data_IF_086947965913
#
_entry.id   IF_086947965913
#
_cell.length_a   1.000
_cell.length_b   1.000
_cell.length_c   1.000
_cell.angle_alpha   90.00
_cell.angle_beta   90.00
_cell.angle_gamma   90.00
#
_symmetry.space_group_name_H-M   'P 1'
#
loop_
_entity.id
_entity.type
_entity.pdbx_description
1 polymer ?
#
# COMPACT_ATOMS: atom_id res chain seq x y z
N UNK A 1 41.98 -30.11 -20.24
CA UNK A 1 40.55 -30.53 -19.21
C UNK A 1 40.30 -30.05 -17.79
N UNK A 2 41.27 -30.46 -16.90
CA UNK A 2 41.48 -30.43 -15.91
C UNK A 2 41.28 -29.21 -15.00
N UNK A 3 42.11 -28.02 -15.78
CA UNK A 3 41.39 -26.72 -15.15
C UNK A 3 40.46 -26.16 -15.35
N UNK A 4 39.50 -26.25 -16.63
CA UNK A 4 38.18 -25.80 -16.85
C UNK A 4 37.14 -26.11 -15.73
N UNK A 5 37.54 -27.71 -15.01
CA UNK A 5 36.39 -28.16 -14.28
C UNK A 5 36.79 -28.53 -12.82
N UNK A 6 37.64 -27.00 -12.45
CA UNK A 6 37.81 -26.27 -11.38
C UNK A 6 37.70 -25.16 -11.18
N UNK A 7 37.09 -24.19 -12.32
CA UNK A 7 36.53 -23.04 -12.49
C UNK A 7 35.11 -23.02 -12.55
N UNK A 8 34.44 -24.33 -13.13
CA UNK A 8 33.01 -24.55 -13.12
C UNK A 8 32.76 -25.17 -11.77
N UNK A 9 33.24 -25.67 -11.34
CA UNK A 9 33.29 -26.17 -9.30
C UNK A 9 32.72 -25.30 -8.92
N UNK A 10 34.07 -23.85 -8.67
CA UNK A 10 33.77 -22.68 -7.41
C UNK A 10 32.60 -21.95 -8.64
N UNK A 11 32.52 -21.71 -9.72
CA UNK A 11 31.74 -20.83 -10.35
C UNK A 11 29.91 -21.65 -10.03
N UNK A 12 29.86 -22.77 -10.27
CA UNK A 12 28.83 -23.53 -9.78
C UNK A 12 28.19 -23.06 -7.91
N UNK A 13 29.73 -23.15 -7.46
CA UNK A 13 29.14 -22.63 -6.28
C UNK A 13 28.69 -21.25 -5.35
N UNK A 14 29.47 -20.40 -6.36
CA UNK A 14 29.39 -18.83 -5.92
C UNK A 14 27.94 -18.03 -6.64
N UNK A 15 27.43 -18.71 -7.98
CA UNK A 15 26.54 -17.91 -8.61
C UNK A 15 25.09 -18.72 -8.09
N UNK A 16 25.04 -19.11 -7.31
CA UNK A 16 23.58 -19.92 -7.13
C UNK A 16 23.16 -19.24 -5.71
N UNK A 17 24.31 -18.77 -5.04
CA UNK A 17 24.07 -17.76 -3.93
C UNK A 17 23.79 -15.69 -3.98
N UNK A 18 24.81 -15.81 -4.95
CA UNK A 18 24.28 -14.44 -5.73
C UNK A 18 23.11 -14.05 -6.67
N UNK A 19 22.56 -15.11 -7.46
CA UNK A 19 21.68 -14.74 -8.25
C UNK A 19 20.29 -15.14 -7.21
N UNK A 20 20.05 -16.04 -6.06
CA UNK A 20 19.19 -16.03 -4.87
C UNK A 20 18.94 -14.44 -4.81
N UNK A 21 20.24 -14.27 -3.53
CA UNK A 21 20.12 -12.64 -3.14
C UNK A 21 19.91 -11.44 -3.70
N UNK A 22 20.47 -11.28 -5.45
CA UNK A 22 19.75 -10.41 -5.84
C UNK A 22 18.64 -10.49 -6.65
N UNK A 23 17.78 -11.88 -6.61
CA UNK A 23 15.90 -11.98 -6.26
C UNK A 23 15.84 -11.69 -5.27
N UNK A 24 16.21 -12.16 -4.15
CA UNK A 24 15.47 -11.74 -2.46
C UNK A 24 15.16 -10.22 -2.41
N UNK A 25 16.34 -9.64 -2.29
CA UNK A 25 16.50 -8.19 -2.47
C UNK A 25 16.01 -7.08 -3.45
N UNK A 26 16.03 -7.60 -4.93
CA UNK A 26 14.91 -7.42 -6.35
C UNK A 26 14.32 -8.13 -6.88
N UNK A 27 12.69 -8.35 -6.62
CA UNK A 27 11.96 -9.40 -6.91
C UNK A 27 11.44 -8.64 -8.46
N UNK A 28 11.16 -7.31 -8.71
CA UNK A 28 10.55 -6.77 -9.87
C UNK A 28 11.45 -6.18 -10.36
N UNK A 29 12.18 -4.89 -9.70
CA UNK A 29 13.23 -4.05 -10.36
C UNK A 29 14.70 -4.07 -9.88
N UNK A 30 15.54 -4.64 -10.86
CA UNK A 30 16.59 -5.23 -10.61
C UNK A 30 17.82 -3.63 -11.39
N UNK A 31 18.43 -3.48 -10.70
CA UNK A 31 19.31 -2.09 -10.69
C UNK A 31 20.52 -2.93 -11.35
N UNK A 32 21.19 -2.29 -12.23
CA UNK A 32 22.07 -3.09 -13.33
C UNK A 32 23.19 -4.02 -12.65
N UNK A 33 24.15 -3.50 -11.36
CA UNK A 33 24.49 -3.91 -10.80
C UNK A 33 24.41 -5.38 -10.26
N UNK A 34 22.96 -5.53 -10.08
CA UNK A 34 22.41 -6.96 -9.68
C UNK A 34 21.65 -7.51 -10.52
N UNK A 35 21.91 -7.36 -11.90
CA UNK A 35 21.12 -8.20 -12.91
C UNK A 35 22.11 -9.11 -13.25
N UNK A 36 21.13 -10.33 -13.53
CA UNK A 36 22.42 -11.63 -13.28
C UNK A 36 23.52 -11.97 -14.10
N UNK A 37 23.43 -11.40 -15.25
CA UNK A 37 24.81 -11.26 -15.97
C UNK A 37 26.02 -10.69 -15.32
N UNK A 38 25.49 -10.01 -14.32
CA UNK A 38 26.75 -9.12 -13.71
C UNK A 38 27.05 -9.69 -12.57
N UNK A 39 25.77 -10.97 -11.56
CA UNK A 39 25.91 -11.94 -10.83
C UNK A 39 27.20 -12.90 -11.38
N UNK A 40 26.68 -13.02 -12.57
CA UNK A 40 27.68 -14.17 -12.84
C UNK A 40 28.71 -14.16 -13.45
N UNK A 41 29.19 -12.60 -13.56
CA UNK A 41 30.59 -12.43 -13.71
C UNK A 41 31.09 -11.73 -12.58
N UNK A 42 30.41 -11.30 -11.31
CA UNK A 42 30.97 -11.57 -10.06
C UNK A 42 31.60 -12.58 -9.75
N UNK A 43 30.57 -13.68 -9.66
CA UNK A 43 31.09 -15.61 -9.33
C UNK A 43 31.94 -15.93 -10.34
N UNK A 44 32.40 -15.42 -11.55
CA UNK A 44 33.28 -15.67 -12.19
C UNK A 44 34.59 -14.93 -11.72
N UNK A 45 34.47 -13.62 -11.35
CA UNK A 45 35.75 -13.26 -10.84
C UNK A 45 36.39 -13.89 -9.79
N UNK A 46 35.17 -14.30 -8.22
CA UNK A 46 35.58 -15.14 -7.35
C UNK A 46 35.72 -16.51 -7.30
N UNK A 47 35.45 -17.44 -8.68
CA UNK A 47 36.04 -18.63 -9.15
C UNK A 47 37.50 -18.34 -9.75
N UNK A 48 37.40 -17.23 -10.13
CA UNK A 48 39.02 -17.11 -10.82
C UNK A 48 40.41 -16.42 -9.62
N UNK A 49 39.80 -15.93 -8.35
CA UNK A 49 40.14 -15.30 -7.41
C UNK A 49 40.38 -17.08 -6.44
N UNK A 50 39.72 -17.77 -6.23
CA UNK A 50 39.93 -18.97 -5.84
C UNK A 50 41.01 -19.77 -6.34
N UNK A 51 41.16 -19.91 -7.57
CA UNK A 51 42.00 -20.54 -8.66
C UNK A 51 43.45 -20.22 -8.14
N UNK A 52 43.61 -18.76 -8.18
CA UNK A 52 44.21 -18.03 -8.44
C UNK A 52 45.14 -17.85 -7.04
N UNK A 53 45.00 -17.40 -5.76
CA UNK A 53 45.36 -17.21 -4.50
C UNK A 53 45.07 -18.46 -3.69
N UNK A 54 43.80 -18.72 -3.18
CA UNK A 54 43.83 -19.88 -2.03
C UNK A 54 44.25 -21.18 -2.65
N UNK A 55 44.10 -21.43 -3.96
CA UNK A 55 45.36 -22.54 -4.21
C UNK A 55 46.78 -22.56 -3.99
N UNK A 56 46.59 -21.55 -4.08
CA UNK A 56 48.38 -21.11 -3.43
C UNK A 56 49.16 -20.84 -2.16
N UNK A 57 47.97 -20.16 -1.42
CA UNK A 57 47.79 -20.23 0.51
C UNK A 57 47.71 -21.86 0.96
N UNK A 58 46.26 -22.79 0.27
CA UNK A 58 46.47 -23.89 0.75
C UNK A 58 47.41 -24.88 1.01
N UNK A 59 48.57 -24.51 0.10
CA UNK A 59 49.93 -24.79 -0.77
C UNK A 59 51.36 -24.70 0.55
N UNK A 60 50.92 -23.01 0.93
CA UNK A 60 52.12 -22.57 1.91
C UNK A 60 52.00 -23.31 3.49
N UNK A 61 53.21 -24.34 2.80
CA UNK A 61 53.57 -25.12 4.27
C UNK A 61 54.24 -23.76 5.32
N UNK A 62 53.57 -23.05 6.02
CA UNK A 62 53.83 -21.71 6.57
C UNK A 62 52.93 -21.77 8.06
N UNK A 63 53.83 -22.29 9.24
CA UNK A 63 53.48 -21.86 10.45
C UNK A 63 52.42 -20.80 10.92
N UNK A 64 52.40 -19.76 10.24
CA UNK A 64 51.96 -18.97 10.53
C UNK A 64 50.56 -18.50 9.12
N UNK A 65 50.16 -19.64 8.95
CA UNK A 65 48.72 -19.60 7.87
C UNK A 65 47.90 -19.99 8.67
N UNK A 66 47.67 -20.65 9.56
CA UNK A 66 46.53 -20.84 10.56
C UNK A 66 46.41 -20.26 11.63
N UNK A 67 47.46 -19.35 12.38
CA UNK A 67 46.27 -18.29 13.37
C UNK A 67 46.68 -17.15 12.31
N UNK A 68 46.98 -16.62 11.17
CA UNK A 68 46.02 -15.69 10.44
C UNK A 68 44.74 -15.74 9.76
N UNK A 69 44.49 -17.14 9.29
CA UNK A 69 43.77 -17.42 9.21
C UNK A 69 42.68 -17.32 10.50
N UNK A 70 42.49 -17.76 11.81
CA UNK A 70 42.05 -17.86 12.34
C UNK A 70 41.75 -16.52 13.22
N UNK A 71 42.79 -15.41 13.05
CA UNK A 71 42.68 -14.26 13.37
C UNK A 71 41.26 -13.54 12.22
N UNK A 72 41.58 -13.78 10.93
CA UNK A 72 40.61 -13.31 10.07
C UNK A 72 39.46 -13.83 10.25
N UNK A 73 39.48 -15.13 10.87
CA UNK A 73 37.56 -15.13 11.29
C UNK A 73 37.20 -14.49 12.77
N UNK A 74 38.31 -14.38 13.50
CA UNK A 74 37.90 -13.50 14.77
C UNK A 74 37.43 -12.00 14.42
N UNK A 75 38.25 -11.44 13.35
CA UNK A 75 37.55 -10.34 12.65
C UNK A 75 36.45 -10.65 11.94
N UNK A 76 36.49 -11.21 10.83
CA UNK A 76 34.64 -11.47 10.93
C UNK A 76 33.50 -11.56 11.73
N UNK A 77 33.74 -12.37 12.69
CA UNK A 77 32.99 -12.54 13.71
C UNK A 77 33.01 -10.96 14.59
N UNK A 78 33.76 -10.30 14.85
CA UNK A 78 34.00 -8.81 15.42
C UNK A 78 33.05 -7.71 14.58
N UNK A 79 33.53 -7.54 13.25
CA UNK A 79 32.39 -7.17 12.36
C UNK A 79 31.47 -7.51 12.13
N UNK A 80 30.76 -8.70 12.20
CA UNK A 80 29.35 -8.91 11.90
C UNK A 80 28.43 -8.86 13.24
N UNK A 81 29.24 -9.11 14.34
CA UNK A 81 28.88 -8.42 15.85
C UNK A 81 28.50 -7.47 15.92
N UNK A 82 29.38 -6.26 15.25
CA UNK A 82 29.22 -4.38 15.36
C UNK A 82 27.98 -4.22 13.90
N UNK A 83 27.95 -5.09 12.88
CA UNK A 83 26.95 -4.84 12.06
C UNK A 83 25.72 -5.41 12.63
N UNK A 84 25.96 -6.19 13.81
CA UNK A 84 24.28 -6.14 14.05
C UNK A 84 23.65 -5.89 15.49
N UNK A 85 24.91 -5.04 16.21
CA UNK A 85 24.64 -4.43 17.14
C UNK A 85 24.51 -3.05 16.46
N UNK A 86 24.40 -2.49 15.77
CA UNK A 86 24.64 -0.71 14.98
C UNK A 86 23.92 -0.88 13.38
N UNK A 87 22.98 -1.61 13.23
CA UNK A 87 21.73 -1.55 12.18
C UNK A 87 21.54 -0.72 11.60
N UNK A 88 21.46 0.82 12.30
CA UNK A 88 21.15 1.83 11.59
C UNK A 88 22.21 2.49 10.68
N UNK A 89 23.88 1.83 10.85
CA UNK A 89 24.47 2.60 10.49
C UNK A 89 25.38 1.92 9.04
N UNK A 90 24.35 0.31 9.00
CA UNK A 90 25.13 -0.78 7.90
C UNK A 90 23.99 -0.97 7.21
N UNK A 91 22.52 -1.16 8.22
CA UNK A 91 21.29 -1.98 7.23
C UNK A 91 21.07 -0.71 6.41
N UNK A 92 20.64 -1.08 4.74
CA UNK A 92 20.29 -0.55 3.77
C UNK A 92 18.76 -0.59 4.38
N UNK A 93 17.96 -1.33 5.18
CA UNK A 93 16.44 -1.42 5.22
C UNK A 93 16.61 -0.58 6.56
N UNK A 94 17.21 -0.08 7.72
CA UNK A 94 17.28 0.54 8.69
C UNK A 94 17.30 2.46 8.09
N UNK A 95 18.05 1.96 7.18
CA UNK A 95 18.29 3.50 6.60
C UNK A 95 16.76 4.04 5.95
N UNK A 96 16.56 2.98 4.94
CA UNK A 96 15.45 2.89 3.90
C UNK A 96 13.96 3.20 4.64
N UNK A 97 14.05 2.73 6.21
CA UNK A 97 13.02 3.05 7.32
C UNK A 97 13.00 4.29 8.12
N UNK A 98 14.61 4.55 8.32
CA UNK A 98 14.46 5.61 8.96
C UNK A 98 14.45 7.60 7.67
N UNK A 99 14.26 6.79 6.66
CA UNK A 99 14.08 7.97 5.55
C UNK A 99 12.36 7.92 5.46
N UNK A 100 11.60 6.65 5.69
CA UNK A 100 10.16 6.38 5.73
C UNK A 100 9.46 7.14 6.87
N UNK A 101 10.41 7.53 8.12
CA UNK A 101 10.49 7.93 9.46
C UNK A 101 10.71 9.30 9.02
N UNK A 102 11.15 9.84 8.55
CA UNK A 102 11.66 11.77 8.38
C UNK A 102 10.17 12.34 8.30
N UNK A 103 10.24 13.55 9.00
CA UNK A 103 9.22 14.03 8.73
C UNK A 103 9.32 15.19 7.60
N UNK A 104 8.03 15.26 7.09
CA UNK A 104 7.88 16.06 5.65
C UNK A 104 8.41 16.92 4.96
N UNK A 105 8.96 18.04 6.05
CA UNK A 105 9.28 19.17 6.11
C UNK A 105 11.34 19.34 5.79
N UNK A 106 11.71 17.96 5.66
CA UNK A 106 13.16 18.56 5.28
C UNK A 106 13.37 17.30 4.81
N UNK A 107 12.30 16.82 3.30
CA UNK A 107 12.51 16.25 2.19
C UNK A 107 13.37 17.59 1.33
N UNK A 108 14.52 16.68 1.39
CA UNK A 108 15.78 17.41 0.05
C UNK A 108 14.77 18.05 -1.15
N UNK A 109 15.10 19.43 -1.43
CA UNK A 109 14.82 19.73 -2.61
C UNK A 109 15.86 19.12 -4.19
N UNK A 110 15.28 17.59 -4.63
CA UNK A 110 15.66 17.12 -5.22
C UNK A 110 16.18 17.73 -6.83
N UNK A 111 17.31 18.46 -7.30
CA UNK A 111 17.04 19.54 -8.34
C UNK A 111 16.12 18.40 -10.02
N UNK A 112 15.36 18.75 -10.07
CA UNK A 112 14.86 18.23 -11.63
C UNK A 112 15.79 18.00 -12.59
N UNK A 113 16.07 16.58 -12.81
CA UNK A 113 16.92 16.04 -13.62
C UNK A 113 16.76 16.71 -15.48
N UNK A 114 16.94 17.86 -15.82
CA UNK A 114 17.15 18.50 -17.04
C UNK A 114 16.15 17.31 -18.40
N UNK A 115 14.96 17.66 -18.45
CA UNK A 115 14.55 18.02 -19.78
C UNK A 115 15.64 18.36 -20.68
N UNK A 116 16.31 17.59 -22.13
CA UNK A 116 17.31 18.23 -23.23
C UNK A 116 15.94 19.02 -23.84
N UNK A 117 16.52 20.24 -24.43
CA UNK A 117 15.61 21.07 -25.70
C UNK A 117 15.45 20.05 -26.16
N UNK A 118 14.49 20.52 -27.15
CA UNK A 118 14.10 20.67 -28.23
C UNK A 118 13.29 21.68 -28.90
N UNK A 119 14.04 22.02 -29.34
CA UNK A 119 13.31 23.71 -30.06
C UNK A 119 12.66 23.67 -31.07
N UNK A 120 11.45 24.25 -30.55
CA UNK A 120 10.24 25.10 -32.05
C UNK A 120 10.13 26.22 -31.34
N UNK A 121 10.50 27.24 -32.43
CA UNK A 121 10.04 29.09 -32.06
C UNK A 121 9.03 29.27 -32.50
N UNK A 122 8.19 30.23 -31.69
CA UNK A 122 6.92 30.99 -31.91
C UNK A 122 6.82 31.82 -31.16
N UNK A 123 7.61 32.95 -31.65
CA UNK A 123 7.18 35.05 -31.37
C UNK A 123 5.56 34.68 -30.22
N UNK A 124 5.69 35.53 -29.34
CA UNK A 124 5.09 36.67 -28.59
C UNK A 124 4.68 37.22 -29.50
N UNK A 125 3.28 38.05 -29.45
CA UNK A 125 2.82 39.68 -29.44
C UNK A 125 2.95 40.48 -27.94
N UNK A 126 3.13 41.65 -28.07
CA UNK A 126 3.12 42.16 -26.88
C UNK A 126 1.55 42.82 -26.89
N UNK A 127 0.70 43.22 -25.72
CA UNK A 127 0.08 43.62 -25.37
C UNK A 127 0.68 45.23 -24.59
N UNK A 128 0.06 46.71 -25.09
CA UNK A 128 0.66 47.88 -23.90
C UNK A 128 -0.81 48.05 -23.90
N UNK A 129 -0.34 49.03 -22.64
CA UNK A 129 -1.55 49.81 -21.86
C UNK A 129 -1.65 51.48 -22.42
N UNK A 130 -2.89 51.75 -21.91
CA UNK A 130 -3.16 52.93 -22.23
C UNK A 130 -4.48 53.47 -21.20
N UNK A 131 -4.78 54.61 -21.41
CA UNK A 131 -6.01 55.53 -20.47
C UNK A 131 -6.86 56.31 -20.82
N UNK A 132 -7.95 56.92 -20.67
CA UNK A 132 -8.98 58.39 -20.09
C UNK A 132 -10.38 58.30 -19.82
N UNK A 133 -10.30 59.37 -19.38
CA UNK A 133 -12.19 59.81 -19.32
C UNK A 133 -13.51 59.60 -19.20
N UNK A 134 -13.80 59.70 -18.04
CA UNK A 134 -15.24 60.00 -17.28
C UNK A 134 -16.12 60.59 -18.71
N UNK A 135 -17.72 61.32 -18.03
CA UNK A 135 -18.57 60.54 -17.43
C UNK A 135 -20.17 60.02 -17.52
N UNK A 136 -20.82 59.65 -16.90
CA UNK A 136 -22.40 59.74 -16.97
C UNK A 136 -23.26 58.57 -17.89
N UNK A 137 -24.29 57.77 -17.88
CA UNK A 137 -25.69 58.62 -16.80
C UNK A 137 -26.40 57.28 -16.32
N UNK A 138 -26.68 57.46 -14.98
CA UNK A 138 -28.02 56.51 -15.30
C UNK A 138 -28.01 54.79 -14.47
N UNK A 139 -28.05 54.24 -13.58
CA UNK A 139 -28.79 53.52 -12.75
C UNK A 139 -29.25 52.74 -13.29
N UNK A 140 -29.41 51.13 -13.08
CA UNK A 140 -30.53 50.38 -12.16
C UNK A 140 -30.13 48.88 -11.65
N UNK A 141 -30.43 49.22 -10.43
CA UNK A 141 -31.02 48.40 -9.52
C UNK A 141 -30.56 46.95 -9.65
N UNK A 142 -29.33 47.02 -8.24
CA UNK A 142 -29.64 45.06 -7.44
C UNK A 142 -28.45 45.63 -6.66
N UNK A 143 -29.05 45.47 -5.36
CA UNK A 143 -28.76 45.47 -3.55
C UNK A 143 -27.53 44.60 -3.10
N UNK A 144 -26.65 45.03 -3.71
CA UNK A 144 -25.54 44.15 -2.65
C UNK A 144 -26.19 44.25 -0.78
N UNK A 145 -26.29 43.19 -0.33
CA UNK A 145 -26.55 42.89 1.25
C UNK A 145 -25.45 42.60 1.24
N UNK A 146 -24.82 42.90 2.54
CA UNK A 146 -23.52 42.19 3.07
C UNK A 146 -23.91 41.65 4.06
N UNK A 147 -22.63 40.53 3.53
CA UNK A 147 -23.14 39.16 4.38
C UNK A 147 -21.75 39.48 5.27
N UNK A 148 -21.91 39.44 6.78
CA UNK A 148 -20.78 39.42 7.66
C UNK A 148 -19.73 37.73 7.84
N UNK A 149 -18.91 37.92 8.15
CA UNK A 149 -18.24 36.57 7.89
C UNK A 149 -18.80 35.74 9.40
N UNK A 150 -19.16 34.67 8.93
CA UNK A 150 -19.81 33.56 10.24
C UNK A 150 -18.74 33.19 10.47
N UNK A 151 -18.00 32.89 11.76
CA UNK A 151 -17.56 32.79 12.54
C UNK A 151 -16.96 31.07 12.55
N UNK A 152 -16.50 30.33 11.55
CA UNK A 152 -15.97 29.08 10.88
C UNK A 152 -15.38 28.84 12.40
N UNK A 153 -16.17 28.00 13.08
CA UNK A 153 -16.07 27.22 13.70
C UNK A 153 -14.39 26.22 13.91
N UNK A 154 -13.57 26.49 14.02
CA UNK A 154 -12.13 25.64 13.34
C UNK A 154 -12.70 23.60 14.26
N UNK A 155 -13.04 22.98 13.15
CA UNK A 155 -12.88 21.50 13.79
C UNK A 155 -12.42 21.08 15.12
N UNK A 156 -12.94 20.60 16.25
CA UNK A 156 -12.13 20.15 17.64
C UNK A 156 -11.32 18.83 16.59
N UNK A 157 -10.00 18.97 16.97
CA UNK A 157 -9.57 17.54 15.98
C UNK A 157 -9.25 16.55 17.13
N UNK A 158 -10.15 15.54 17.52
CA UNK A 158 -9.87 15.02 18.46
C UNK A 158 -8.84 14.13 18.32
N UNK A 159 -7.99 13.49 19.39
CA UNK A 159 -7.18 13.01 18.67
C UNK A 159 -7.64 11.19 18.34
N UNK A 160 -7.04 10.84 16.98
CA UNK A 160 -7.39 9.74 16.70
C UNK A 160 -6.89 8.07 17.36
N UNK A 161 -7.97 7.58 18.11
CA UNK A 161 -7.24 6.60 19.60
C UNK A 161 -6.89 5.83 18.18
N UNK A 162 -6.72 5.13 16.94
CA UNK A 162 -6.12 4.31 16.27
C UNK A 162 -5.05 4.88 15.34
N UNK A 163 -4.46 5.80 15.93
CA UNK A 163 -3.37 6.45 15.24
C UNK A 163 -2.66 7.22 16.56
N UNK A 164 -2.16 6.30 17.61
CA UNK A 164 -1.11 6.80 18.97
C UNK A 164 -0.54 7.62 18.34
N UNK A 165 0.06 8.90 19.42
CA UNK A 165 1.72 9.14 18.87
C UNK A 165 2.64 8.55 18.71
N UNK A 166 3.44 8.17 17.83
CA UNK A 166 4.59 7.51 17.95
C UNK A 166 5.28 7.87 18.92
N UNK A 167 5.86 7.22 19.73
CA UNK A 167 6.30 7.42 21.25
C UNK A 167 7.79 7.17 20.66
N UNK A 168 8.41 6.62 19.86
CA UNK A 168 9.40 5.89 19.22
C UNK A 168 9.84 5.77 17.98
N UNK A 169 10.53 5.90 17.20
CA UNK A 169 11.35 5.12 15.92
C UNK A 169 10.88 4.22 16.04
N UNK A 170 10.66 3.58 14.34
CA UNK A 170 10.50 1.95 14.47
C UNK A 170 11.91 0.96 13.86
N UNK A 171 12.20 0.10 14.92
CA UNK A 171 13.78 -0.45 14.73
C UNK A 171 13.32 -1.40 13.44
N UNK A 172 14.51 -2.00 12.66
CA UNK A 172 14.44 -3.31 11.98
C UNK A 172 13.84 -4.37 12.23
N UNK A 173 14.30 -4.87 14.14
CA UNK A 173 13.95 -5.48 14.71
C UNK A 173 11.66 -5.85 14.99
N UNK A 174 11.64 -4.71 15.47
CA UNK A 174 10.29 -4.18 15.45
C UNK A 174 9.51 -4.47 14.39
N UNK A 175 10.23 -3.64 12.95
CA UNK A 175 9.36 -4.43 12.10
C UNK A 175 9.30 -5.67 11.16
N UNK A 176 10.06 -6.32 11.70
CA UNK A 176 10.00 -7.94 11.56
C UNK A 176 9.94 -8.29 12.51
N UNK A 177 9.54 -7.79 13.90
CA UNK A 177 8.78 -8.38 14.49
C UNK A 177 6.73 -8.28 14.04
N UNK A 178 6.72 -7.55 13.77
CA UNK A 178 4.74 -6.64 13.47
C UNK A 178 4.81 -7.66 11.80
N UNK A 179 5.64 -7.68 11.25
CA UNK A 179 5.38 -9.38 10.29
C UNK A 179 5.32 -10.00 10.36
N UNK A 180 5.74 -10.64 11.74
CA UNK A 180 5.01 -12.40 12.39
C UNK A 180 4.25 -11.99 13.14
N UNK A 181 4.01 -10.82 13.56
CA UNK A 181 2.70 -10.84 14.45
C UNK A 181 0.98 -10.75 13.95
N UNK A 182 1.06 -10.64 12.24
CA UNK A 182 0.22 -10.98 11.17
C UNK A 182 -0.59 -11.98 11.42
N UNK A 183 -2.04 -12.45 11.93
CA UNK A 183 -2.06 -14.03 11.85
C UNK A 183 -1.98 -14.63 12.87
N UNK A 184 -0.97 -14.25 13.80
CA UNK A 184 -0.61 -14.69 15.82
C UNK A 184 -1.26 -13.93 16.41
N UNK A 185 -1.05 -13.11 16.30
CA UNK A 185 -2.10 -11.75 17.10
C UNK A 185 -3.22 -10.82 16.80
N UNK A 186 -3.22 -10.79 15.16
CA UNK A 186 -4.80 -10.11 14.21
C UNK A 186 -5.76 -10.89 14.90
N UNK A 187 -5.86 -11.95 14.68
CA UNK A 187 -7.12 -13.19 14.77
C UNK A 187 -7.05 -13.09 15.91
N UNK A 188 -6.39 -12.67 17.23
CA UNK A 188 -6.33 -13.09 19.01
C UNK A 188 -7.86 -12.25 19.27
N UNK A 189 -8.71 -13.02 20.32
CA UNK A 189 -10.07 -12.98 20.66
C UNK A 189 -11.20 -12.61 19.40
N UNK A 190 -10.55 -13.10 18.31
CA UNK A 190 -11.25 -12.93 17.07
C UNK A 190 -12.04 -15.12 17.07
N UNK A 191 -13.40 -15.18 16.51
CA UNK A 191 -13.95 -16.26 16.13
C UNK A 191 -14.16 -16.67 14.72
N UNK A 192 -13.73 -17.73 14.25
CA UNK A 192 -13.60 -18.12 12.66
C UNK A 192 -15.20 -18.27 12.63
N UNK A 193 -15.26 -17.86 11.05
CA UNK A 193 -17.07 -17.64 10.73
C UNK A 193 -16.70 -19.63 10.03
N UNK A 194 -17.79 -20.47 9.86
CA UNK A 194 -18.00 -21.37 9.51
C UNK A 194 -19.15 -21.59 7.92
N UNK A 195 -19.18 -22.60 7.72
CA UNK A 195 -20.55 -22.11 6.17
C UNK A 195 -21.75 -22.55 6.84
N UNK A 196 -22.10 -22.34 8.36
CA UNK A 196 -23.51 -22.58 8.73
C UNK A 196 -23.95 -21.33 9.28
N UNK A 197 -23.09 -19.97 9.65
CA UNK A 197 -22.88 -19.02 10.04
C UNK A 197 -24.24 -18.10 9.09
N UNK A 198 -24.84 -17.70 9.66
CA UNK A 198 -25.61 -16.20 8.77
C UNK A 198 -25.24 -15.56 8.33
N UNK A 199 -23.80 -15.52 8.22
CA UNK A 199 -22.55 -14.27 7.43
C UNK A 199 -22.41 -15.16 6.11
N UNK A 200 -22.42 -16.19 6.27
CA UNK A 200 -21.35 -17.06 5.52
C UNK A 200 -20.00 -17.21 5.64
N UNK A 201 -19.53 -18.23 4.71
CA UNK A 201 -18.19 -18.61 4.81
C UNK A 201 -17.32 -17.72 4.17
N UNK A 202 -15.85 -17.13 4.32
CA UNK A 202 -14.86 -17.38 3.61
C UNK A 202 -13.60 -17.62 4.48
N UNK A 203 -12.32 -18.12 4.30
CA UNK A 203 -11.52 -18.31 4.66
C UNK A 203 -10.57 -17.53 5.70
N UNK A 204 -10.98 -16.16 5.52
CA UNK A 204 -10.25 -15.49 5.90
C UNK A 204 -11.29 -14.59 6.90
N UNK A 205 -12.12 -14.95 6.53
CA UNK A 205 -13.47 -14.42 7.28
C UNK A 205 -13.25 -14.65 8.99
N UNK A 206 -13.72 -13.44 10.08
CA UNK A 206 -13.64 -13.57 11.55
C UNK A 206 -15.05 -13.31 11.71
N UNK A 207 -15.39 -12.84 13.06
CA UNK A 207 -16.24 -12.30 14.09
C UNK A 207 -15.48 -11.96 14.89
N UNK A 208 -15.30 -10.23 15.33
CA UNK A 208 -15.22 -10.13 17.04
C UNK A 208 -16.05 -9.47 17.91
N UNK A 209 -15.94 -9.84 19.07
CA UNK A 209 -17.44 -9.43 19.93
C UNK A 209 -18.64 -10.09 19.36
N UNK A 210 -18.67 -11.33 19.26
CA UNK A 210 -20.24 -12.03 18.80
C UNK A 210 -21.41 -11.79 19.83
N UNK A 211 -22.52 -11.97 19.70
CA UNK A 211 -23.82 -11.97 20.51
C UNK A 211 -24.18 -10.61 20.63
N UNK A 212 -23.96 -9.81 20.31
CA UNK A 212 -24.32 -8.02 21.10
C UNK A 212 -24.98 -7.52 19.28
N UNK A 213 -25.16 -8.18 18.37
CA UNK A 213 -25.51 -7.73 17.19
C UNK A 213 -27.13 -6.89 17.60
N UNK A 214 -27.92 -7.39 18.24
CA UNK A 214 -29.28 -6.69 18.66
C UNK A 214 -29.01 -5.84 20.02
N UNK A 215 -28.07 -5.74 20.62
CA UNK A 215 -27.70 -4.95 21.69
C UNK A 215 -26.97 -3.68 21.66
N UNK A 216 -25.76 -4.02 20.79
CA UNK A 216 -24.70 -2.89 20.58
C UNK A 216 -24.55 -2.30 19.34
N UNK A 217 -25.22 -3.27 18.52
CA UNK A 217 -25.23 -2.98 16.86
C UNK A 217 -24.18 -4.17 16.20
N UNK A 218 -24.33 -4.18 14.86
CA UNK A 218 -23.73 -5.11 13.79
C UNK A 218 -23.11 -4.09 12.93
N UNK A 219 -21.53 -4.43 12.58
CA UNK A 219 -20.73 -3.81 11.81
C UNK A 219 -20.21 -4.78 10.57
N UNK A 220 -20.58 -4.42 9.61
CA UNK A 220 -19.98 -5.56 8.15
C UNK A 220 -18.61 -5.36 7.42
N UNK A 221 -17.50 -5.69 7.74
CA UNK A 221 -16.45 -5.01 7.08
C UNK A 221 -16.71 -6.13 5.69
N UNK A 222 -15.83 -5.19 4.38
CA UNK A 222 -16.19 -6.15 3.60
C UNK A 222 -15.05 -5.62 2.56
N UNK A 223 -14.27 -6.73 2.22
CA UNK A 223 -12.90 -6.11 1.30
C UNK A 223 -12.30 -7.85 0.99
N UNK A 224 -10.78 -6.71 0.78
CA UNK A 224 -9.56 -7.77 0.74
C UNK A 224 -8.91 -7.67 1.57
N UNK A 225 -7.52 -8.03 1.45
CA UNK A 225 -6.75 -8.24 2.81
C UNK A 225 -6.06 -6.75 3.53
N UNK A 226 -6.66 -5.58 2.45
CA UNK A 226 -6.83 -4.62 3.17
C UNK A 226 -7.89 -4.07 4.09
N UNK A 227 -8.83 -4.93 3.88
CA UNK A 227 -9.97 -4.81 4.95
C UNK A 227 -9.74 -5.86 6.41
N UNK A 228 -8.79 -6.88 5.97
CA UNK A 228 -8.24 -7.50 7.04
C UNK A 228 -6.89 -7.00 8.07
N UNK A 229 -6.63 -6.18 6.79
CA UNK A 229 -5.26 -4.99 7.66
C UNK A 229 -5.77 -4.41 9.23
N UNK A 230 -7.28 -4.34 8.94
CA UNK A 230 -8.08 -3.27 10.07
C UNK A 230 -8.53 -4.01 11.29
N UNK A 231 -8.05 -5.42 10.99
CA UNK A 231 -8.46 -6.02 12.61
C UNK A 231 -8.13 -5.88 13.80
N UNK A 232 -6.62 -5.53 13.86
CA UNK A 232 -5.97 -4.93 14.89
C UNK A 232 -6.24 -3.86 15.32
N UNK A 233 -7.60 -2.88 14.41
CA UNK A 233 -7.67 -1.04 14.77
C UNK A 233 -8.80 -1.46 15.39
N UNK A 234 -9.78 -2.68 15.41
CA UNK A 234 -10.75 -2.56 15.78
C UNK A 234 -10.57 -3.91 17.12
N UNK A 235 -9.68 -4.51 16.85
CA UNK A 235 -9.57 -5.18 18.53
C UNK A 235 -8.81 -4.43 19.65
N UNK A 236 -8.58 -3.35 18.81
CA UNK A 236 -7.47 -2.20 20.09
C UNK A 236 -8.54 -1.49 20.64
N UNK A 237 -9.64 -1.21 19.78
CA UNK A 237 -11.19 -0.34 20.18
C UNK A 237 -11.79 -1.26 20.86
N UNK A 238 -11.85 -3.00 20.86
CA UNK A 238 -12.43 -3.52 21.80
C UNK A 238 -11.95 -3.53 23.13
N UNK A 239 -10.42 -3.97 23.15
CA UNK A 239 -9.74 -3.87 24.33
C UNK A 239 -10.27 -2.82 25.28
N UNK A 240 -9.88 -1.74 24.68
CA UNK A 240 -10.31 -0.13 25.40
C UNK A 240 -11.75 0.00 25.55
N UNK A 241 -12.74 0.01 24.86
CA UNK A 241 -13.88 -0.27 25.31
C UNK A 241 -14.24 -1.38 26.97
N UNK A 242 -13.60 -2.64 26.72
CA UNK A 242 -13.53 -3.28 27.84
C UNK A 242 -13.25 -3.01 28.91
N UNK A 243 -11.94 -2.09 28.86
CA UNK A 243 -10.86 -1.41 30.09
C UNK A 243 -11.57 -0.27 30.45
N UNK A 244 -12.44 0.50 29.71
CA UNK A 244 -13.49 1.61 30.20
C UNK A 244 -15.18 1.45 30.60
N UNK A 245 -15.41 -0.22 30.20
CA UNK A 245 -16.82 -0.65 30.41
C UNK A 245 -17.63 0.08 29.60
N UNK A 246 -17.07 0.08 28.66
CA UNK A 246 -18.23 1.05 27.34
C UNK A 246 -18.51 0.02 26.58
N UNK A 247 -19.76 -0.06 25.92
CA UNK A 247 -20.43 -1.39 24.79
C UNK A 247 -19.47 -1.40 23.58
N UNK A 248 -19.64 -2.11 22.77
CA UNK A 248 -18.63 -2.74 21.73
C UNK A 248 -19.85 -3.07 20.62
N UNK A 249 -19.61 -2.91 19.77
CA UNK A 249 -21.04 -3.95 18.59
C UNK A 249 -20.19 -5.34 18.28
N UNK A 250 -21.07 -6.24 17.79
CA UNK A 250 -20.17 -7.21 17.15
C UNK A 250 -19.77 -6.49 15.43
N UNK A 251 -18.38 -7.23 15.54
CA UNK A 251 -17.86 -7.07 14.44
C UNK A 251 -17.64 -7.93 13.28
N UNK A 252 -18.51 -8.24 12.17
CA UNK A 252 -18.27 -9.71 11.36
C UNK A 252 -16.88 -8.69 10.61
N UNK A 253 -16.12 -9.65 10.08
CA UNK A 253 -14.73 -9.24 8.66
C UNK A 253 -15.01 -10.77 7.64
N UNK A 254 -15.77 -10.09 6.66
CA UNK A 254 -16.52 -10.70 5.91
C UNK A 254 -15.04 -10.80 4.66
N UNK A 255 -13.92 -10.70 4.85
CA UNK A 255 -12.58 -10.47 4.16
C UNK A 255 -12.25 -12.12 3.08
N UNK A 256 -11.57 -11.58 2.18
CA UNK A 256 -11.28 -12.50 1.16
C UNK A 256 -9.79 -11.97 0.12
N UNK A 257 -8.50 -12.98 0.59
CA UNK A 257 -7.36 -12.06 -0.03
C UNK A 257 -7.47 -11.73 -1.65
N UNK A 258 -7.32 -10.24 -2.08
CA UNK A 258 -7.01 -10.24 -3.97
C UNK A 258 -8.81 -10.22 -4.32
N UNK A 259 -9.96 -10.43 -3.24
CA UNK A 259 -11.16 -10.36 -4.16
C UNK A 259 -11.57 -8.75 -3.60
N UNK A 260 -11.71 -7.93 -4.56
CA UNK A 260 -12.55 -6.61 -4.23
C UNK A 260 -14.28 -6.87 -4.15
N UNK A 261 -14.45 -5.95 -3.73
CA UNK A 261 -16.15 -6.45 -3.60
C UNK A 261 -16.93 -5.33 -4.57
N UNK A 262 -16.33 -6.05 -5.55
CA UNK A 262 -16.87 -5.13 -7.48
C UNK A 262 -17.60 -5.87 -7.93
N UNK A 263 -18.63 -5.86 -8.80
CA UNK A 263 -19.52 -6.85 -9.69
C UNK A 263 -18.71 -7.46 -10.62
N UNK A 264 -17.89 -7.07 -10.93
CA UNK A 264 -16.55 -8.69 -11.72
C UNK A 264 -16.47 -9.67 -10.98
N UNK A 265 -17.11 -9.76 -9.77
CA UNK A 265 -16.41 -10.80 -8.79
C UNK A 265 -17.59 -11.27 -8.54
N UNK A 266 -18.48 -12.69 -8.58
CA UNK A 266 -19.99 -13.21 -8.62
C UNK A 266 -20.12 -13.12 -6.92
N UNK A 267 -19.17 -13.28 -5.99
CA UNK A 267 -19.41 -13.31 -4.63
C UNK A 267 -19.54 -12.13 -4.03
N UNK A 268 -19.00 -11.32 -4.85
CA UNK A 268 -19.94 -9.84 -4.64
C UNK A 268 -21.63 -9.79 -4.08
N UNK A 269 -21.73 -10.51 -5.60
CA UNK A 269 -23.35 -10.28 -4.99
C UNK A 269 -24.27 -11.04 -3.95
N UNK A 270 -23.16 -12.50 -3.14
CA UNK A 270 -23.37 -13.00 -2.40
C UNK A 270 -23.30 -12.69 -0.83
N UNK A 271 -22.16 -11.66 -0.84
CA UNK A 271 -22.09 -11.10 0.17
C UNK A 271 -23.12 -9.98 0.93
N UNK A 272 -23.38 -9.30 -0.68
CA UNK A 272 -24.46 -8.15 -0.59
C UNK A 272 -25.83 -8.91 -0.43
N UNK A 273 -26.33 -10.17 -0.88
CA UNK A 273 -27.73 -10.50 -0.76
C UNK A 273 -27.79 -11.04 0.97
N UNK A 274 -26.21 -11.26 1.86
CA UNK A 274 -25.72 -11.13 3.13
C UNK A 274 -26.60 -10.34 3.70
N UNK A 275 -25.38 -8.88 3.03
CA UNK A 275 -25.90 -7.51 3.92
C UNK A 275 -27.47 -7.13 3.81
N UNK A 276 -28.29 -7.23 2.62
CA UNK A 276 -29.37 -7.22 2.75
C UNK A 276 -30.39 -8.20 3.18
N UNK A 277 -30.17 -9.61 3.55
CA UNK A 277 -30.93 -10.08 4.86
C UNK A 277 -30.79 -9.74 6.28
N UNK A 278 -29.27 -9.63 6.52
CA UNK A 278 -28.88 -9.21 7.71
C UNK A 278 -29.22 -7.96 8.02
N UNK A 279 -28.93 -7.16 7.45
CA UNK A 279 -29.41 -5.63 7.76
C UNK A 279 -28.27 -5.02 8.51
N UNK A 280 -26.73 -4.91 8.80
CA UNK A 280 -26.29 -4.74 10.07
C UNK A 280 -26.76 -2.94 9.91
N UNK A 281 -26.25 -1.89 11.06
CA UNK A 281 -25.93 -0.82 11.56
C UNK A 281 -25.28 -0.19 10.16
N UNK A 282 -23.83 -1.26 9.78
CA UNK A 282 -23.26 -0.44 9.49
C UNK A 282 -22.65 -1.28 8.29
N UNK A 283 -21.95 -0.96 7.28
CA UNK A 283 -21.29 -1.57 6.29
C UNK A 283 -19.98 -0.80 6.39
N UNK A 284 -18.82 -1.27 6.25
CA UNK A 284 -17.57 -0.96 6.27
C UNK A 284 -16.90 -1.43 4.88
N UNK A 285 -16.67 -0.34 3.63
CA UNK A 285 -15.98 -1.09 2.66
C UNK A 285 -14.06 -0.76 2.58
N UNK A 286 -13.39 -1.56 2.56
CA UNK A 286 -12.04 -1.73 2.44
C UNK A 286 -11.08 -2.18 1.14
N UNK A 287 -10.60 -2.48 0.20
CA UNK A 287 -10.36 -3.00 -0.66
C UNK A 287 -9.30 -2.11 -1.61
N UNK A 288 -8.07 -2.84 -2.38
CA UNK A 288 -6.95 -2.16 -3.06
C UNK A 288 -7.73 -1.69 -4.40
N UNK A 289 -8.21 -0.46 -4.19
CA UNK A 289 -9.17 0.17 -5.16
C UNK A 289 -8.30 -0.09 -6.78
N UNK A 290 -6.80 0.61 -6.70
CA UNK A 290 -5.83 0.80 -7.66
C UNK A 290 -5.41 -0.47 -7.79
N UNK A 291 -5.69 -1.73 -7.54
CA UNK A 291 -5.24 -3.11 -8.04
C UNK A 291 -6.61 -3.54 -9.28
N UNK A 292 -7.67 -3.20 -8.97
CA UNK A 292 -8.47 -4.12 -10.12
C UNK A 292 -9.09 -3.32 -10.56
N UNK A 293 -8.97 -1.40 -10.16
CA UNK A 293 -9.61 -0.17 -11.37
C UNK A 293 -8.30 0.54 -11.74
N UNK A 294 -7.75 0.03 -12.95
CA UNK A 294 -6.68 0.67 -14.20
C UNK A 294 -7.43 0.28 -15.35
N UNK A 295 -7.81 1.77 -15.92
CA UNK A 295 -7.81 1.69 -16.91
C UNK A 295 -6.73 1.74 -18.23
N UNK A 296 -6.08 1.26 -19.06
CA UNK A 296 -5.08 0.69 -19.15
C UNK A 296 -5.53 0.77 -21.14
N UNK A 297 -6.70 0.00 -20.89
CA UNK A 297 -7.11 -0.08 -22.37
C UNK A 297 -7.69 1.16 -23.29
N UNK A 298 -8.05 0.52 -24.80
CA UNK A 298 -7.99 2.00 -25.10
C UNK A 298 -9.49 2.60 -25.03
N UNK A 299 -8.75 4.36 -24.99
CA UNK A 299 -10.47 5.47 -24.68
C UNK A 299 -11.20 4.95 -25.65
N UNK A 300 -10.95 4.95 -26.76
CA UNK A 300 -12.27 4.13 -28.30
C UNK A 300 -12.91 2.91 -27.85
N UNK A 301 -12.67 2.32 -26.47
CA UNK A 301 -13.37 0.72 -27.29
C UNK A 301 -14.72 1.16 -26.25
N UNK A 302 -15.36 0.28 -27.03
CA UNK A 302 -17.07 -0.22 -26.21
C UNK A 302 -16.87 -0.45 -24.81
N UNK A 303 -17.90 -0.23 -24.18
CA UNK A 303 -18.21 -0.67 -23.09
C UNK A 303 -18.10 -2.17 -23.19
N UNK A 304 -17.47 -3.48 -22.29
CA UNK A 304 -17.82 -4.58 -22.22
C UNK A 304 -19.03 -4.88 -21.60
N UNK A 305 -19.73 -6.11 -22.06
CA UNK A 305 -21.07 -6.43 -21.41
C UNK A 305 -20.91 -6.76 -19.77
N UNK A 306 -19.76 -7.24 -19.68
CA UNK A 306 -19.14 -8.01 -18.67
C UNK A 306 -17.61 -7.12 -18.17
N UNK A 307 -18.13 -5.71 -17.55
CA UNK A 307 -16.59 -5.44 -17.25
C UNK A 307 -16.01 -5.84 -16.38
N UNK A 308 -13.99 -6.08 -16.27
CA UNK A 308 -13.54 -6.84 -15.67
C UNK A 308 -12.46 -6.23 -14.94
N UNK A 309 -12.11 -6.61 -13.37
CA UNK A 309 -11.21 -6.25 -12.90
C UNK A 309 -9.68 -6.60 -13.20
N UNK A 310 -8.69 -6.02 -12.82
CA UNK A 310 -7.39 -6.09 -12.91
C UNK A 310 -6.93 -7.24 -11.87
N UNK A 311 -6.24 -8.05 -12.08
CA UNK A 311 -5.67 -8.76 -11.04
C UNK A 311 -5.23 -8.54 -10.03
N UNK A 312 -3.68 -7.88 -10.74
CA UNK A 312 -2.44 -7.59 -9.37
C UNK A 312 -2.12 -6.08 -10.27
N UNK A 313 -1.57 -5.65 -9.11
CA UNK A 313 -1.07 -4.33 -9.27
C UNK A 313 0.21 -3.47 -10.21
N UNK A 314 1.00 -4.73 -10.26
CA UNK A 314 2.21 -4.80 -11.33
C UNK A 314 2.40 -5.41 -12.34
N UNK A 315 1.00 -5.50 -13.02
CA UNK A 315 0.55 -6.47 -14.21
C UNK A 315 -0.43 -5.52 -15.02
N UNK A 316 0.09 -5.51 -16.41
CA UNK A 316 -0.78 -4.26 -17.28
C UNK A 316 -2.33 -5.08 -17.68
N UNK A 317 -3.14 -4.24 -17.84
CA UNK A 317 -4.24 -4.24 -17.67
C UNK A 317 -5.13 -3.88 -19.00
N UNK A 318 -4.66 -4.36 -19.93
CA UNK A 318 -5.03 -3.63 -21.22
C UNK A 318 -6.74 -3.85 -21.64
N UNK A 319 -7.29 -4.75 -21.11
CA UNK A 319 -8.37 -5.18 -21.29
C UNK A 319 -9.22 -4.44 -20.15
N UNK A 320 -9.15 -3.83 -19.59
CA UNK A 320 -10.01 -2.92 -18.89
C UNK A 320 -10.08 -1.26 -19.50
N UNK A 321 -10.95 -0.85 -20.00
CA UNK A 321 -10.83 0.53 -20.57
C UNK A 321 -11.26 1.73 -19.85
N UNK A 322 -11.47 2.74 -19.89
CA UNK A 322 -12.32 3.73 -19.16
C UNK A 322 -13.64 3.67 -18.69
N UNK A 323 -14.07 3.44 -19.57
CA UNK A 323 -15.74 3.18 -19.59
C UNK A 323 -16.12 1.90 -18.92
N UNK A 324 -15.28 0.59 -18.15
CA UNK A 324 -15.05 -0.21 -18.32
C UNK A 324 -14.83 -0.30 -16.79
N UNK A 325 -14.35 0.58 -15.89
CA UNK A 325 -14.23 0.81 -14.67
C UNK A 325 -14.85 2.10 -14.40
N UNK A 326 -15.19 2.78 -15.41
CA UNK A 326 -16.87 4.04 -14.93
C UNK A 326 -17.40 3.06 -14.11
N UNK A 327 -18.07 1.91 -15.54
CA UNK A 327 -19.03 1.26 -14.99
C UNK A 327 -19.18 0.22 -13.57
N UNK A 328 -18.14 -0.26 -13.62
CA UNK A 328 -17.90 -1.13 -12.34
C UNK A 328 -18.05 -0.02 -11.24
N UNK A 329 -17.31 1.34 -11.44
CA UNK A 329 -18.00 2.30 -10.04
C UNK A 329 -19.10 2.17 -10.19
N UNK A 330 -20.26 2.44 -11.06
CA UNK A 330 -21.40 2.78 -11.16
C UNK A 330 -22.27 1.79 -10.52
N UNK A 331 -21.58 0.89 -10.92
CA UNK A 331 -22.68 -0.77 -10.37
C UNK A 331 -22.52 -0.57 -9.04
N UNK A 332 -21.02 -0.17 -8.51
CA UNK A 332 -20.63 -0.41 -7.05
C UNK A 332 -21.82 0.77 -6.56
N UNK A 333 -21.65 1.55 -6.83
CA UNK A 333 -22.50 3.45 -6.69
C UNK A 333 -23.78 2.83 -6.55
N UNK A 334 -24.38 2.31 -7.00
CA UNK A 334 -25.45 1.61 -7.19
C UNK A 334 -26.23 0.68 -5.82
N UNK A 335 -24.83 -0.47 -5.88
CA UNK A 335 -25.29 -0.79 -4.53
C UNK A 335 -25.15 -0.46 -3.33
N UNK A 336 -23.85 0.35 -3.22
CA UNK A 336 -24.17 1.13 -1.69
C UNK A 336 -25.16 1.98 -1.34
N UNK A 337 -25.95 2.37 -2.93
CA UNK A 337 -26.86 3.42 -2.61
C UNK A 337 -28.47 2.65 -2.40
N UNK A 338 -28.21 1.28 -3.00
CA UNK A 338 -29.43 0.23 -2.41
C UNK A 338 -29.16 0.02 -0.95
N UNK A 339 -28.09 -0.11 -0.15
CA UNK A 339 -27.88 -0.45 1.05
C UNK A 339 -27.98 1.03 1.98
N UNK A 340 -27.57 1.97 1.86
CA UNK A 340 -28.31 3.22 2.54
C UNK A 340 -29.97 3.62 2.16
N UNK A 341 -30.74 3.38 0.84
CA UNK A 341 -31.91 3.13 1.03
C UNK A 341 -32.25 2.01 2.09
N UNK A 342 -31.91 1.57 2.37
CA UNK A 342 -32.20 0.58 3.72
C UNK A 342 -31.99 0.62 5.19
N UNK A 343 -32.12 2.33 5.67
CA UNK A 343 -31.07 2.88 6.54
C UNK A 343 -29.85 2.02 6.82
N UNK A 344 -29.26 1.33 6.39
CA UNK A 344 -27.53 0.78 6.55
C UNK A 344 -26.31 2.21 6.56
N UNK A 345 -25.66 2.14 7.17
CA UNK A 345 -24.76 3.39 7.04
C UNK A 345 -23.49 2.62 6.54
N UNK A 346 -23.22 3.57 5.79
CA UNK A 346 -22.08 2.84 4.93
C UNK A 346 -21.05 4.09 4.83
N UNK A 347 -20.08 3.17 5.20
CA UNK A 347 -18.11 3.95 5.45
C UNK A 347 -17.13 3.05 3.93
N UNK A 348 -16.46 4.30 4.03
CA UNK A 348 -15.33 3.33 2.62
C UNK A 348 -13.73 4.33 3.15
N UNK A 349 -12.66 3.22 3.72
CA UNK A 349 -11.76 3.51 3.98
C UNK A 349 -10.98 3.80 2.31
N UNK A 350 -10.31 4.59 2.29
CA UNK A 350 -9.15 4.91 1.22
C UNK A 350 -8.56 4.02 1.51
N UNK A 351 -7.61 3.65 0.33
CA UNK A 351 -6.23 2.58 -0.07
C UNK A 351 -5.03 3.51 0.92
N UNK A 352 -4.41 2.96 1.57
CA UNK A 352 -3.14 3.49 2.20
C UNK A 352 -2.11 3.75 1.07
N UNK A 353 -1.32 4.68 1.04
CA UNK A 353 0.15 5.52 0.47
C UNK A 353 0.47 4.05 0.28
N UNK A 354 0.52 3.82 -1.00
CA UNK A 354 1.78 2.62 -1.19
C UNK A 354 2.68 3.08 -2.46
N UNK A 355 3.76 3.03 -2.59
CA UNK A 355 5.15 3.04 -3.23
C UNK A 355 5.20 5.33 -3.28
N UNK A 356 4.60 5.62 -2.08
CA UNK A 356 5.09 6.92 -2.31
C UNK A 356 3.91 8.06 -2.81
N UNK A 357 3.15 7.30 -3.08
CA UNK A 357 2.45 7.78 -4.24
C UNK A 357 1.01 7.54 -3.35
N UNK A 358 -0.09 8.70 -3.63
CA UNK A 358 -1.19 8.76 -3.33
C UNK A 358 -2.33 8.72 -4.26
N UNK A 359 -3.16 8.02 -4.16
CA UNK A 359 -4.70 7.10 -4.81
C UNK A 359 -5.79 7.40 -4.17
N UNK A 360 -6.85 8.42 -4.81
CA UNK A 360 -7.82 8.86 -4.32
C UNK A 360 -9.50 7.74 -4.96
N UNK A 361 -10.52 7.85 -4.38
CA UNK A 361 -11.93 7.77 -5.16
C UNK A 361 -12.72 8.17 -4.25
N UNK A 362 -13.83 8.32 -5.05
CA UNK A 362 -13.87 9.03 -6.27
C UNK A 362 -14.93 8.83 -7.65
N UNK A 363 -16.02 8.37 -7.34
CA UNK A 363 -17.45 8.73 -6.48
C UNK A 363 -17.68 10.49 -6.78
N UNK A 364 -18.38 10.98 -8.03
CA UNK A 364 -19.22 12.50 -8.27
C UNK A 364 -20.50 12.34 -8.67
N UNK A 365 -21.56 13.28 -8.28
CA UNK A 365 -22.64 12.92 -8.97
C UNK A 365 -22.51 13.19 -10.27
N UNK A 366 -22.18 14.17 -10.54
CA UNK A 366 -22.16 14.54 -11.99
C UNK A 366 -20.77 15.19 -12.78
N UNK A 367 -20.84 15.32 -13.87
CA UNK A 367 -19.72 14.81 -14.64
C UNK A 367 -18.26 15.64 -15.07
N UNK A 368 -17.41 14.40 -15.13
CA UNK A 368 -15.89 14.77 -15.67
C UNK A 368 -14.96 15.62 -14.62
N UNK A 369 -13.63 14.79 -15.03
CA UNK A 369 -12.25 15.54 -13.99
C UNK A 369 -12.26 14.64 -12.98
N UNK A 370 -10.79 15.01 -12.15
CA UNK A 370 -10.07 13.68 -11.81
C UNK A 370 -10.91 13.79 -9.99
N UNK A 371 -9.84 12.79 -9.54
CA UNK A 371 -10.41 11.91 -8.32
C UNK A 371 -9.94 12.74 -7.02
N UNK A 372 -10.69 13.28 -6.20
CA UNK A 372 -10.10 13.48 -4.81
C UNK A 372 -11.19 14.00 -3.86
N UNK A 373 -10.96 12.79 -2.84
CA UNK A 373 -12.04 12.99 -1.88
C UNK A 373 -11.56 12.47 -0.27
N UNK A 374 -12.09 12.94 0.59
CA UNK A 374 -11.23 12.54 2.33
C UNK A 374 -12.45 11.96 3.06
N UNK A 375 -12.37 10.57 3.61
CA UNK A 375 -13.13 9.54 4.51
C UNK A 375 -14.59 10.34 3.83
N UNK A 376 -15.44 9.81 3.01
CA UNK A 376 -16.45 9.85 2.98
C UNK A 376 -17.43 9.15 3.51
N UNK A 377 -18.66 10.00 4.47
CA UNK A 377 -19.74 9.82 5.55
C UNK A 377 -20.96 9.82 3.89
N UNK A 378 -21.10 8.42 3.68
CA UNK A 378 -22.30 8.23 2.53
C UNK A 378 -23.78 8.10 2.96
N UNK A 379 -24.42 9.46 3.61
CA UNK A 379 -25.46 10.05 3.87
C UNK A 379 -26.57 9.43 2.81
#
# INVERSE_FOLDING_TARGET
>A
MVFLGKISYALYLWHWPLLVFANTRFPNTRPFYMQPFVMLLVAMALSLNFTGFENRVRRLRSKFVVPSLTLAMLVVIVLSYNVYSHPSSFSMTELDLLQIEAPLDLAPSFPSSQHMNSTSTATQPMIPSSSSSNPNFTSNTSTLVSVSPSVESTPVELPNPSREKRVQATTYLQAIKGGKDIGAVWDEELVSLDATSDYGYHPHARVLNPGHESTNGLVIVLGDSHADMLKPRFLKLYHEARATNESFPTMVFKTEFGRPTLSCRPETQLDLDMVRRVKPDVVFYSFHWLQYLRPEGPTSAPLADDPRCCHATYESCPYQSPRDADELLARWTRDVKSLTAMGIKVYVAQQYVENIQYYYVVIHPDRDTYISCRLVVCH
#
